data_IF_627524415807
#
_entry.id   IF_627524415807
#
_cell.length_a   1.000
_cell.length_b   1.000
_cell.length_c   1.000
_cell.angle_alpha   90.00
_cell.angle_beta   90.00
_cell.angle_gamma   90.00
#
_symmetry.space_group_name_H-M   'P 1'
#
loop_
_entity.id
_entity.type
_entity.pdbx_description
1 polymer ?
#
# COMPACT_ATOMS: atom_id res chain seq x y z
N UNK A 1 -30.17 -14.18 -61.33
CA UNK A 1 -29.41 -13.04 -61.85
C UNK A 1 -28.40 -12.25 -60.97
N UNK A 2 -27.16 -13.00 -60.66
CA UNK A 2 -26.25 -12.14 -59.89
C UNK A 2 -25.46 -10.80 -60.74
N UNK A 3 -25.82 -9.82 -60.96
CA UNK A 3 -25.23 -8.49 -61.78
C UNK A 3 -24.34 -8.36 -61.45
N UNK A 4 -23.53 -9.03 -61.68
CA UNK A 4 -22.14 -8.18 -61.84
C UNK A 4 -22.07 -6.49 -61.81
N UNK A 5 -22.08 -5.46 -60.70
CA UNK A 5 -22.02 -4.09 -61.08
C UNK A 5 -20.34 -3.70 -61.83
N UNK A 6 -20.21 -2.65 -62.64
CA UNK A 6 -19.20 -2.61 -63.45
C UNK A 6 -18.54 -1.38 -62.34
N UNK A 7 -16.96 -1.23 -62.08
CA UNK A 7 -16.14 -0.61 -61.51
C UNK A 7 -16.99 0.93 -60.95
N UNK A 8 -17.22 1.64 -61.31
CA UNK A 8 -18.07 2.77 -61.70
C UNK A 8 -19.13 2.96 -60.62
N UNK A 9 -19.86 1.66 -60.60
CA UNK A 9 -21.24 1.26 -59.31
C UNK A 9 -20.37 1.40 -58.05
N UNK A 10 -19.36 0.74 -57.88
CA UNK A 10 -18.79 0.58 -56.84
C UNK A 10 -18.40 1.54 -56.77
N UNK A 11 -17.78 2.40 -56.88
CA UNK A 11 -16.93 3.67 -56.76
C UNK A 11 -18.10 4.68 -56.21
N UNK A 12 -19.29 4.67 -57.24
CA UNK A 12 -20.30 5.81 -56.78
C UNK A 12 -21.23 4.69 -55.54
N UNK A 13 -21.15 3.39 -54.89
CA UNK A 13 -21.66 3.21 -53.65
C UNK A 13 -20.85 3.28 -52.46
N UNK A 14 -19.31 3.42 -52.86
CA UNK A 14 -18.08 3.55 -51.32
C UNK A 14 -18.40 4.94 -51.12
N UNK A 15 -18.23 5.69 -52.04
CA UNK A 15 -18.61 7.20 -51.63
C UNK A 15 -19.64 7.81 -51.39
N UNK A 16 -21.25 6.97 -51.52
CA UNK A 16 -22.44 7.17 -50.73
C UNK A 16 -22.16 6.75 -49.17
N UNK A 17 -21.68 5.61 -49.24
CA UNK A 17 -21.33 4.76 -47.95
C UNK A 17 -20.61 5.62 -46.63
N UNK A 18 -19.34 6.08 -47.64
CA UNK A 18 -18.73 7.16 -47.17
C UNK A 18 -19.14 8.22 -46.15
N UNK A 19 -20.02 8.72 -46.50
CA UNK A 19 -21.03 9.86 -46.45
C UNK A 19 -21.65 9.81 -45.40
N UNK A 20 -22.23 8.54 -45.33
CA UNK A 20 -23.75 8.19 -44.45
C UNK A 20 -23.12 7.52 -42.57
N UNK A 21 -22.33 6.84 -42.89
CA UNK A 21 -21.14 6.50 -41.48
C UNK A 21 -19.85 7.15 -42.07
N UNK A 22 -19.48 7.76 -40.25
CA UNK A 22 -18.39 8.92 -40.23
C UNK A 22 -17.09 7.85 -40.30
N UNK A 23 -16.72 7.20 -41.06
CA UNK A 23 -15.89 6.58 -41.13
C UNK A 23 -14.42 7.03 -41.60
N UNK A 24 -14.11 8.59 -41.24
CA UNK A 24 -13.02 9.30 -40.97
C UNK A 24 -11.70 8.55 -40.66
N UNK A 25 -11.84 7.54 -39.82
CA UNK A 25 -10.64 6.86 -39.26
C UNK A 25 -9.91 5.43 -39.95
N UNK A 26 -10.55 5.17 -40.94
CA UNK A 26 -10.49 4.71 -41.67
C UNK A 26 -9.86 4.04 -43.11
N UNK A 27 -8.25 4.43 -43.21
CA UNK A 27 -7.75 4.49 -44.78
C UNK A 27 -7.14 2.62 -45.20
N UNK A 28 -7.63 2.65 -46.55
CA UNK A 28 -7.41 1.60 -47.50
C UNK A 28 -6.38 2.31 -47.78
N UNK A 29 -5.26 1.29 -47.83
CA UNK A 29 -3.86 1.28 -48.84
C UNK A 29 -3.69 0.33 -49.06
N UNK A 30 -3.69 -0.48 -50.42
CA UNK A 30 -3.09 -1.12 -51.36
C UNK A 30 -3.73 -2.63 -50.51
N UNK A 31 -5.04 -2.32 -50.27
CA UNK A 31 -6.21 -3.59 -49.65
C UNK A 31 -6.26 -3.85 -48.45
N UNK A 32 -5.46 -2.88 -47.31
CA UNK A 32 -5.65 -3.51 -46.17
C UNK A 32 -6.24 -2.34 -45.23
N UNK A 33 -7.15 -2.75 -44.54
CA UNK A 33 -7.30 -1.55 -43.08
C UNK A 33 -6.55 -1.08 -42.62
N UNK A 34 -6.17 0.36 -42.62
CA UNK A 34 -5.34 0.85 -42.11
C UNK A 34 -6.12 2.02 -40.95
N UNK A 35 -6.06 2.24 -39.58
CA UNK A 35 -5.98 3.66 -38.88
C UNK A 35 -5.31 4.84 -39.08
N UNK A 36 -6.06 5.09 -39.87
CA UNK A 36 -5.40 6.90 -40.10
C UNK A 36 -4.48 7.23 -39.08
N UNK A 37 -3.54 7.91 -39.34
CA UNK A 37 -2.01 8.05 -38.82
C UNK A 37 -2.32 9.03 -37.69
N UNK A 38 -2.54 9.98 -37.78
CA UNK A 38 -3.16 11.02 -36.87
C UNK A 38 -4.22 10.25 -35.14
N UNK A 39 -4.77 9.57 -35.55
CA UNK A 39 -5.44 9.22 -34.74
C UNK A 39 -4.39 7.74 -33.84
N UNK A 40 -4.10 7.48 -34.54
CA UNK A 40 -2.68 5.90 -33.82
C UNK A 40 -1.70 7.15 -32.79
N UNK A 41 -1.59 8.63 -33.08
CA UNK A 41 -0.85 9.30 -32.67
C UNK A 41 -1.70 9.77 -31.74
N UNK A 42 -2.78 9.96 -31.50
CA UNK A 42 -3.75 11.00 -30.74
C UNK A 42 -4.14 9.58 -29.47
N UNK A 43 -4.24 8.45 -29.80
CA UNK A 43 -4.18 7.10 -28.60
C UNK A 43 -3.03 7.03 -27.92
N UNK A 44 -1.59 7.14 -28.83
CA UNK A 44 -0.40 7.00 -28.45
C UNK A 44 0.28 8.47 -27.15
N UNK A 45 -0.53 9.79 -27.87
CA UNK A 45 -0.37 10.66 -26.72
C UNK A 45 -1.11 10.59 -25.67
N UNK A 46 -2.21 10.28 -26.05
CA UNK A 46 -3.51 9.93 -24.93
C UNK A 46 -2.94 9.05 -23.63
N UNK A 47 -2.41 8.54 -24.57
CA UNK A 47 -1.93 6.79 -23.71
C UNK A 47 -0.66 7.65 -22.71
N UNK A 48 0.41 8.21 -23.58
CA UNK A 48 1.48 9.05 -22.62
C UNK A 48 0.68 9.70 -21.40
N UNK A 49 -0.20 10.49 -21.77
CA UNK A 49 -0.74 12.16 -21.06
C UNK A 49 -1.12 11.30 -19.87
N UNK A 50 -1.95 10.13 -20.27
CA UNK A 50 -2.60 9.47 -19.26
C UNK A 50 -1.64 8.91 -18.19
N UNK A 51 -0.57 8.27 -18.67
CA UNK A 51 0.72 7.44 -18.11
C UNK A 51 1.50 8.39 -17.36
N UNK A 52 1.29 9.66 -17.56
CA UNK A 52 2.41 10.79 -17.23
C UNK A 52 1.37 10.93 -15.50
N UNK A 53 0.03 11.29 -16.33
CA UNK A 53 -0.61 11.71 -14.64
C UNK A 53 -0.91 10.74 -13.88
N UNK A 54 -1.14 9.44 -13.84
CA UNK A 54 -0.61 8.65 -13.37
C UNK A 54 0.91 8.05 -12.70
N UNK A 55 1.70 8.62 -13.50
CA UNK A 55 3.16 8.24 -12.89
C UNK A 55 3.18 10.16 -11.65
N UNK A 56 2.73 10.89 -12.62
CA UNK A 56 2.78 12.20 -11.30
C UNK A 56 1.94 12.13 -9.82
N UNK A 57 0.82 11.27 -10.56
CA UNK A 57 -0.24 11.12 -8.74
C UNK A 57 0.77 10.47 -8.01
N UNK A 58 1.36 9.36 -8.72
CA UNK A 58 1.95 8.36 -7.95
C UNK A 58 3.11 9.20 -7.10
N UNK A 59 4.18 9.62 -7.61
CA UNK A 59 4.92 10.53 -7.40
C UNK A 59 4.94 11.23 -6.55
N UNK A 60 4.21 11.98 -6.40
CA UNK A 60 3.15 12.59 -5.41
C UNK A 60 2.78 11.86 -3.91
N UNK A 61 1.96 10.60 -4.15
CA UNK A 61 1.86 9.75 -3.25
C UNK A 61 3.31 9.40 -2.65
N UNK A 62 4.66 9.63 -3.19
CA UNK A 62 5.76 9.31 -2.46
C UNK A 62 6.30 10.20 -1.59
N UNK A 63 6.08 11.39 -2.22
CA UNK A 63 6.90 12.88 -1.37
C UNK A 63 6.40 12.80 0.13
N UNK A 64 7.66 13.10 1.03
CA UNK A 64 7.57 13.00 2.29
C UNK A 64 6.60 14.75 2.70
N UNK A 65 5.71 14.43 3.62
CA UNK A 65 5.00 15.39 3.85
C UNK A 65 5.33 15.90 4.91
N UNK A 66 5.26 17.19 5.55
CA UNK A 66 5.66 17.85 6.42
C UNK A 66 5.13 17.76 7.85
N UNK A 67 3.62 17.42 7.63
CA UNK A 67 2.79 17.29 9.16
C UNK A 67 3.15 16.06 9.56
N UNK A 68 3.93 15.59 8.94
CA UNK A 68 4.05 13.91 9.63
C UNK A 68 5.40 13.44 10.04
N UNK A 69 4.98 12.42 11.46
CA UNK A 69 5.90 12.22 12.22
C UNK A 69 7.14 11.37 11.36
N UNK A 70 8.32 10.81 11.86
CA UNK A 70 8.95 9.32 11.25
C UNK A 70 8.10 8.52 10.85
N UNK A 71 7.71 7.93 12.15
CA UNK A 71 6.82 6.58 12.18
C UNK A 71 5.94 6.67 10.80
N UNK A 72 5.40 7.62 10.75
CA UNK A 72 4.38 7.64 10.06
C UNK A 72 4.70 7.39 8.55
N UNK A 73 5.42 8.35 8.44
CA UNK A 73 6.68 8.08 7.08
C UNK A 73 6.99 6.90 6.45
N UNK A 74 7.59 5.98 7.77
CA UNK A 74 7.56 4.53 7.80
C UNK A 74 6.69 4.07 7.48
N UNK A 75 5.23 4.01 7.47
CA UNK A 75 3.88 3.59 6.60
C UNK A 75 3.61 3.46 5.02
N UNK A 76 3.35 4.91 5.00
CA UNK A 76 2.76 5.45 3.91
C UNK A 76 4.03 5.37 3.09
N UNK A 77 5.14 5.82 3.33
CA UNK A 77 6.12 6.10 1.89
C UNK A 77 6.77 4.98 2.28
N UNK A 78 7.46 4.70 2.90
CA UNK A 78 9.05 3.04 2.56
C UNK A 78 7.83 1.60 2.99
N UNK A 79 7.27 1.90 3.71
CA UNK A 79 6.71 0.42 3.91
C UNK A 79 5.74 -0.04 2.44
N UNK A 80 4.84 0.99 2.29
CA UNK A 80 3.87 1.25 1.24
C UNK A 80 4.50 1.07 0.20
N UNK A 81 5.26 1.53 -0.55
CA UNK A 81 6.38 1.81 -1.83
C UNK A 81 7.33 0.25 -1.66
N UNK A 82 7.94 -0.22 -0.66
CA UNK A 82 8.40 -1.30 -0.79
C UNK A 82 7.14 -2.29 -0.79
N UNK A 83 5.96 -3.00 -0.18
CA UNK A 83 5.17 -3.72 -0.80
C UNK A 83 4.64 -3.65 -2.07
N UNK A 84 4.13 -2.93 -2.47
CA UNK A 84 4.23 -2.78 -4.11
C UNK A 84 5.16 -2.44 -5.12
N UNK A 85 6.49 -2.54 -4.70
CA UNK A 85 7.58 -2.98 -5.21
C UNK A 85 7.68 -4.57 -5.50
N UNK A 86 7.62 -5.14 -4.47
CA UNK A 86 7.90 -6.72 -4.28
C UNK A 86 6.65 -7.16 -4.85
N UNK A 87 5.48 -6.30 -4.68
CA UNK A 87 4.18 -7.24 -5.49
C UNK A 87 4.85 -6.77 -7.46
N UNK A 88 4.90 -5.79 -7.69
CA UNK A 88 5.34 -5.90 -9.00
C UNK A 88 6.88 -7.14 -9.37
N UNK A 89 7.79 -7.33 -8.38
CA UNK A 89 9.16 -8.31 -9.24
C UNK A 89 8.24 -9.46 -8.82
N UNK A 90 7.37 -10.10 -7.61
CA UNK A 90 6.91 -11.20 -8.09
C UNK A 90 5.83 -11.53 -9.23
N UNK A 91 5.12 -11.00 -9.44
CA UNK A 91 4.19 -10.20 -10.70
C UNK A 91 4.78 -10.86 -12.31
N UNK A 92 6.11 -9.95 -12.00
CA UNK A 92 7.09 -10.08 -13.41
C UNK A 92 7.33 -11.63 -13.72
N UNK A 93 8.08 -12.05 -12.05
CA UNK A 93 8.54 -13.50 -12.43
C UNK A 93 7.44 -14.43 -12.56
N UNK A 94 6.02 -13.93 -12.12
CA UNK A 94 4.67 -14.95 -12.76
C UNK A 94 4.52 -15.12 -14.11
N UNK A 95 4.77 -14.01 -15.00
CA UNK A 95 3.99 -13.80 -15.63
C UNK A 95 5.60 -15.06 -17.02
N UNK A 96 6.49 -14.95 -16.78
CA UNK A 96 7.32 -16.01 -17.32
C UNK A 96 7.02 -17.29 -17.27
N UNK A 97 8.04 -18.53 -16.54
CA UNK A 97 8.11 -19.92 -15.99
C UNK A 97 7.91 -19.89 -14.60
N UNK A 98 6.71 -20.03 -13.52
CA UNK A 98 6.49 -20.05 -12.51
C UNK A 98 7.19 -21.31 -11.94
N UNK A 99 6.77 -22.41 -13.05
CA UNK A 99 7.35 -23.60 -12.29
C UNK A 99 7.98 -24.66 -13.71
N UNK A 100 8.52 -25.51 -13.66
CA UNK A 100 9.23 -26.22 -14.45
C UNK A 100 9.06 -27.95 -14.17
N UNK A 101 8.85 -28.49 -14.61
CA UNK A 101 8.17 -29.57 -14.50
C UNK A 101 9.34 -31.28 -15.42
N UNK A 102 9.35 -31.70 -14.63
CA UNK A 102 10.02 -33.31 -15.13
C UNK A 102 9.12 -34.14 -15.83
N UNK A 103 9.07 -33.95 -16.85
CA UNK A 103 7.95 -34.98 -17.87
C UNK A 103 8.58 -36.05 -18.53
N UNK A 104 6.94 -36.99 -18.60
CA UNK A 104 8.22 -37.71 -19.26
C UNK A 104 8.34 -37.69 -21.10
N UNK A 105 10.01 -38.37 -21.68
CA UNK A 105 10.43 -38.01 -22.11
C UNK A 105 9.34 -38.09 -24.38
N UNK A 106 8.09 -39.20 -23.88
CA UNK A 106 7.19 -39.11 -25.10
C UNK A 106 6.65 -37.65 -24.95
N UNK A 107 6.18 -36.92 -24.28
CA UNK A 107 5.30 -35.98 -24.68
C UNK A 107 6.26 -34.69 -25.01
N UNK A 108 5.53 -33.91 -26.22
CA UNK A 108 5.78 -32.77 -26.91
C UNK A 108 6.27 -31.50 -25.88
N UNK A 109 6.76 -30.75 -26.79
CA UNK A 109 6.85 -29.70 -26.25
C UNK A 109 5.50 -28.55 -25.65
N UNK A 110 4.46 -28.72 -26.64
CA UNK A 110 3.17 -28.42 -26.23
C UNK A 110 2.19 -28.86 -25.07
N UNK A 111 2.89 -30.40 -24.64
CA UNK A 111 1.90 -31.19 -23.72
C UNK A 111 3.08 -30.60 -22.20
N UNK A 112 4.24 -30.67 -22.14
CA UNK A 112 4.86 -30.09 -21.47
C UNK A 112 4.47 -28.80 -21.01
N UNK A 113 4.12 -27.94 -22.19
CA UNK A 113 3.77 -26.16 -21.40
C UNK A 113 2.03 -27.01 -21.24
N UNK A 114 1.64 -27.43 -21.36
CA UNK A 114 0.17 -28.05 -20.65
C UNK A 114 0.30 -28.27 -19.66
N UNK A 115 0.83 -29.10 -19.39
CA UNK A 115 1.64 -29.50 -17.97
C UNK A 115 1.95 -28.70 -17.03
N UNK A 116 2.75 -27.86 -17.08
CA UNK A 116 3.45 -26.82 -16.12
C UNK A 116 1.86 -26.16 -16.35
N UNK A 117 1.28 -25.43 -17.34
CA UNK A 117 0.35 -24.37 -16.52
C UNK A 117 -0.95 -25.23 -16.04
N UNK A 118 -1.26 -26.31 -16.69
CA UNK A 118 -2.01 -26.95 -15.52
C UNK A 118 -1.58 -27.38 -13.79
N UNK A 119 -0.26 -27.47 -13.95
CA UNK A 119 -0.07 -27.47 -12.06
C UNK A 119 0.28 -26.23 -11.76
N UNK A 120 0.76 -24.84 -12.78
CA UNK A 120 0.62 -23.64 -12.35
C UNK A 120 -0.99 -23.32 -11.43
N UNK A 121 -1.95 -23.82 -12.25
CA UNK A 121 -3.09 -23.12 -11.75
C UNK A 121 -3.79 -24.30 -10.73
N UNK A 122 -3.65 -25.54 -10.75
CA UNK A 122 -4.59 -26.08 -10.04
C UNK A 122 -4.03 -26.55 -8.62
N UNK A 123 -2.79 -26.05 -8.24
CA UNK A 123 -1.20 -26.01 -6.88
C UNK A 123 -1.08 -27.34 -7.04
N UNK A 124 0.38 -27.21 -6.33
CA UNK A 124 1.35 -28.54 -6.08
C UNK A 124 1.06 -28.86 -4.67
N UNK A 125 1.96 -30.32 -4.67
CA UNK A 125 1.67 -30.45 -3.27
C UNK A 125 3.14 -30.96 -2.74
N UNK A 126 3.65 -30.95 -1.44
CA UNK A 126 4.47 -31.35 -1.34
C UNK A 126 4.52 -32.51 -0.23
N UNK A 127 5.58 -33.18 -1.07
CA UNK A 127 6.03 -34.66 0.29
C UNK A 127 7.48 -34.56 0.20
N UNK A 128 8.45 -35.28 1.49
CA UNK A 128 9.38 -35.68 1.63
C UNK A 128 9.72 -36.92 0.53
N UNK A 129 10.92 -36.75 -0.10
CA UNK A 129 11.61 -37.25 -0.81
C UNK A 129 12.13 -38.95 -0.54
N UNK A 130 11.77 -39.33 0.75
CA UNK A 130 11.83 -40.48 1.82
C UNK A 130 10.42 -41.10 1.81
N UNK A 131 9.21 -40.67 1.90
CA UNK A 131 8.40 -40.67 1.94
C UNK A 131 7.49 -41.40 0.89
N UNK A 132 6.52 -42.65 0.79
CA UNK A 132 5.67 -42.64 -0.11
C UNK A 132 4.92 -41.76 -1.10
N UNK A 133 4.14 -41.54 -2.20
CA UNK A 133 3.39 -40.62 -2.28
C UNK A 133 2.06 -41.01 -1.86
N UNK A 134 1.29 -40.34 -1.08
CA UNK A 134 0.02 -41.02 -0.66
C UNK A 134 -0.75 -41.97 -1.90
N UNK A 135 -1.75 -42.68 -1.24
CA UNK A 135 -2.67 -43.18 -2.18
C UNK A 135 -3.70 -42.30 -2.51
N UNK A 136 -4.29 -42.06 -1.39
CA UNK A 136 -5.61 -41.37 -1.03
C UNK A 136 -5.58 -39.73 -1.83
N UNK A 137 -6.54 -39.42 -2.45
CA UNK A 137 -6.93 -38.15 -3.11
C UNK A 137 -6.66 -36.71 -2.11
N UNK A 138 -7.67 -37.31 -0.65
CA UNK A 138 -7.60 -36.35 0.19
C UNK A 138 -6.44 -35.86 1.02
N UNK A 139 -5.59 -36.88 1.20
CA UNK A 139 -4.29 -36.50 1.72
C UNK A 139 -3.34 -35.78 0.80
N UNK A 140 -3.87 -36.13 -0.27
CA UNK A 140 -2.99 -34.84 -1.25
C UNK A 140 -3.85 -33.45 -1.18
N UNK A 141 -4.79 -33.84 -1.49
CA UNK A 141 -5.60 -32.87 -1.62
C UNK A 141 -4.95 -31.36 -0.27
N UNK A 142 -5.44 -32.31 1.41
CA UNK A 142 -4.54 -31.36 2.10
C UNK A 142 -2.94 -30.91 2.39
N UNK A 143 -2.30 -31.57 1.41
CA UNK A 143 -0.71 -31.06 1.03
C UNK A 143 -0.82 -29.96 -0.34
N UNK A 144 -1.88 -29.27 -0.65
CA UNK A 144 -1.77 -28.80 -1.27
C UNK A 144 -1.27 -26.97 -0.88
N UNK A 145 -0.73 -26.53 -2.21
CA UNK A 145 0.52 -25.32 -2.05
C UNK A 145 -0.22 -24.47 -2.69
N UNK A 146 -1.49 -23.52 -2.23
CA UNK A 146 -1.92 -22.48 -3.35
C UNK A 146 -1.33 -20.98 -2.94
N UNK A 147 -0.73 -20.75 -2.08
CA UNK A 147 -0.73 -19.29 -1.62
C UNK A 147 0.31 -18.43 -2.82
N UNK A 148 1.04 -19.24 -3.55
CA UNK A 148 1.94 -18.75 -4.60
C UNK A 148 1.18 -17.67 -5.30
N UNK A 149 0.51 -18.27 -5.84
CA UNK A 149 -0.43 -17.44 -7.19
C UNK A 149 -1.37 -16.02 -6.34
N UNK A 150 -1.20 -16.15 -5.05
CA UNK A 150 -1.95 -15.02 -4.48
C UNK A 150 -1.10 -14.22 -3.73
N UNK A 151 0.10 -13.98 -3.91
CA UNK A 151 1.17 -13.53 -3.10
C UNK A 151 1.58 -12.03 -3.68
N UNK A 152 1.04 -11.77 -5.27
CA UNK A 152 1.25 -10.31 -5.23
C UNK A 152 0.03 -9.56 -5.20
N UNK A 153 -1.34 -10.22 -4.83
CA UNK A 153 -2.32 -9.30 -4.68
C UNK A 153 -2.36 -8.88 -3.50
N UNK A 154 -2.00 -10.47 -2.95
CA UNK A 154 -1.80 -10.03 -0.86
C UNK A 154 -0.77 -8.87 -0.56
N UNK A 155 0.11 -8.27 -1.30
CA UNK A 155 1.46 -7.29 -1.19
C UNK A 155 1.00 -6.04 -1.43
N UNK A 156 -0.10 -6.04 -2.89
CA UNK A 156 -1.13 -5.22 -3.62
C UNK A 156 -1.61 -4.32 -2.37
N UNK A 157 -2.44 -4.92 -2.00
CA UNK A 157 -3.63 -4.59 -0.83
C UNK A 157 -2.89 -4.46 0.37
N UNK A 158 -1.56 -5.07 0.70
CA UNK A 158 -1.57 -4.59 1.78
C UNK A 158 -0.56 -2.91 1.63
N UNK A 159 -0.13 -2.60 0.56
CA UNK A 159 0.42 -2.02 0.38
C UNK A 159 -1.11 -0.42 -0.12
N UNK A 160 -1.69 -0.53 -0.29
CA UNK A 160 -2.97 0.08 -0.32
C UNK A 160 -3.22 0.39 1.00
N UNK A 161 -3.40 -0.50 1.88
CA UNK A 161 -3.36 -0.98 3.69
C UNK A 161 -2.49 -0.10 4.64
N UNK A 162 -1.66 0.55 3.83
CA UNK A 162 -0.52 0.93 4.49
C UNK A 162 -0.91 2.55 4.39
N UNK A 163 -0.86 2.74 2.75
CA UNK A 163 -1.26 4.39 2.70
C UNK A 163 -2.63 4.41 3.42
N UNK A 164 -3.70 3.62 3.62
CA UNK A 164 -5.22 4.39 4.04
C UNK A 164 -4.95 5.11 5.39
N UNK A 165 -4.27 4.90 6.42
CA UNK A 165 -4.39 5.64 7.81
C UNK A 165 -3.79 6.66 7.14
N UNK A 166 -3.03 7.41 6.70
CA UNK A 166 -2.72 9.07 6.15
C UNK A 166 -3.28 9.75 5.32
N UNK A 167 -3.98 8.93 4.49
CA UNK A 167 -5.02 9.00 3.70
C UNK A 167 -6.40 9.86 4.79
N UNK A 168 -6.66 8.76 5.46
CA UNK A 168 -7.98 9.29 6.93
C UNK A 168 -7.39 10.11 7.54
N UNK A 169 -5.97 10.74 7.87
CA UNK A 169 -5.82 12.25 8.77
C UNK A 169 -5.67 13.37 7.60
N UNK A 170 -5.82 13.19 6.56
CA UNK A 170 -5.56 14.20 5.27
C UNK A 170 -7.69 14.85 5.53
N UNK A 171 -8.28 13.46 5.49
CA UNK A 171 -9.54 13.79 4.56
C UNK A 171 -10.45 14.19 6.64
N UNK A 172 -10.11 13.88 7.53
CA UNK A 172 -10.38 14.50 8.65
C UNK A 172 -9.54 15.95 9.16
N UNK A 173 -8.55 16.03 9.31
CA UNK A 173 -7.64 16.84 9.80
C UNK A 173 -8.09 18.16 9.03
N UNK A 174 -8.31 18.57 7.76
CA UNK A 174 -8.85 19.59 6.50
C UNK A 174 -10.10 20.20 7.33
N UNK A 175 -11.20 18.79 7.72
CA UNK A 175 -12.58 19.60 8.74
C UNK A 175 -11.93 19.91 9.60
N UNK A 176 -11.06 20.58 10.31
CA UNK A 176 -10.87 21.34 11.64
C UNK A 176 -10.36 22.59 11.02
N UNK A 177 -10.72 23.14 10.10
CA UNK A 177 -10.29 24.19 9.86
C UNK A 177 -8.91 24.63 9.45
N UNK A 178 -8.08 23.52 10.64
CA UNK A 178 -6.58 23.99 10.30
C UNK A 178 -5.74 23.24 9.50
N UNK A 179 -4.98 24.04 8.70
CA UNK A 179 -4.12 23.67 7.41
C UNK A 179 -2.95 23.21 8.00
N UNK A 180 -2.94 22.34 8.84
CA UNK A 180 -0.92 22.07 9.49
C UNK A 180 -0.11 22.18 8.32
N UNK A 181 -0.18 21.81 7.12
CA UNK A 181 0.94 21.66 6.15
C UNK A 181 1.33 22.86 6.08
N UNK A 182 0.30 24.18 5.61
CA UNK A 182 0.61 25.62 5.57
C UNK A 182 1.31 26.29 6.81
N UNK A 183 0.83 25.72 7.59
CA UNK A 183 1.32 26.23 9.24
C UNK A 183 2.91 26.03 8.96
N UNK A 184 3.41 24.52 9.25
CA UNK A 184 4.13 24.16 9.54
C UNK A 184 5.29 24.68 7.62
N UNK A 185 4.67 25.21 6.79
CA UNK A 185 5.26 25.62 5.52
C UNK A 185 6.01 27.28 5.45
N UNK A 186 5.11 28.10 6.93
CA UNK A 186 5.27 29.07 7.10
C UNK A 186 6.03 29.09 8.22
N UNK A 187 6.40 27.96 9.26
CA UNK A 187 7.61 28.18 9.93
C UNK A 187 8.77 27.44 9.37
N UNK A 188 8.93 26.67 8.54
CA UNK A 188 9.50 26.13 7.75
C UNK A 188 10.09 26.78 6.50
N UNK A 189 9.81 28.31 6.33
CA UNK A 189 10.57 28.49 5.23
C UNK A 189 11.74 29.36 5.63
N UNK A 190 12.80 29.38 4.32
CA UNK A 190 13.97 29.59 4.07
C UNK A 190 14.82 30.99 4.09
N UNK A 191 13.14 31.96 4.04
CA UNK A 191 13.53 33.28 4.47
C UNK A 191 13.75 33.51 5.63
N UNK A 192 12.93 32.93 6.74
CA UNK A 192 13.18 33.07 8.14
C UNK A 192 14.38 33.74 8.82
N UNK A 193 15.51 33.68 8.14
CA UNK A 193 16.59 33.58 7.99
C UNK A 193 16.84 35.13 8.05
N UNK A 194 15.48 36.31 7.79
CA UNK A 194 15.64 37.65 7.75
C UNK A 194 14.74 37.96 9.20
N UNK A 195 15.52 38.48 10.22
CA UNK A 195 14.42 38.75 11.10
C UNK A 195 13.04 39.48 10.65
N UNK A 196 13.20 40.41 9.80
CA UNK A 196 11.98 41.03 9.63
C UNK A 196 10.75 40.11 8.67
N UNK A 197 11.47 39.31 8.12
CA UNK A 197 10.52 38.09 7.42
C UNK A 197 9.90 37.33 8.48
N UNK A 198 10.68 36.76 9.28
CA UNK A 198 10.06 35.80 10.26
C UNK A 198 9.45 36.68 11.69
N UNK A 199 9.68 38.10 12.17
CA UNK A 199 8.35 38.26 12.71
C UNK A 199 6.83 38.66 12.18
N UNK A 200 6.93 38.57 10.49
CA UNK A 200 5.81 38.58 10.14
C UNK A 200 5.49 37.05 9.89
N UNK A 201 5.96 36.26 9.90
CA UNK A 201 5.62 34.69 9.56
C UNK A 201 4.99 34.66 10.46
N UNK A 202 5.55 34.73 12.19
CA UNK A 202 5.26 34.81 13.46
C UNK A 202 3.87 35.35 13.53
N UNK A 203 3.66 36.37 13.28
CA UNK A 203 2.29 37.05 13.00
C UNK A 203 1.49 36.65 12.39
N UNK A 204 1.42 36.18 10.95
CA UNK A 204 0.47 35.76 10.48
C UNK A 204 0.14 34.04 10.87
N UNK A 205 1.43 33.47 11.65
CA UNK A 205 1.32 31.75 12.10
C UNK A 205 0.43 31.96 13.09
N UNK A 206 0.59 33.36 14.07
CA UNK A 206 -0.06 33.35 15.27
C UNK A 206 -1.35 33.99 15.15
N UNK A 207 -2.03 34.91 14.23
CA UNK A 207 -3.17 35.15 13.56
C UNK A 207 -3.90 34.01 13.14
N UNK A 208 -3.36 32.70 12.20
CA UNK A 208 -4.04 31.81 11.78
C UNK A 208 -4.53 30.51 13.06
N UNK A 209 -3.64 30.54 13.90
CA UNK A 209 -3.64 29.75 14.74
C UNK A 209 -5.06 30.22 15.83
N UNK A 210 -4.80 31.40 16.21
CA UNK A 210 -5.92 31.91 16.96
C UNK A 210 -7.25 31.71 16.33
N UNK A 211 -7.43 32.49 14.96
CA UNK A 211 -8.67 32.15 14.72
C UNK A 211 -8.93 30.62 14.55
N UNK A 212 -8.12 29.88 14.32
CA UNK A 212 -8.24 28.42 13.62
C UNK A 212 -8.83 27.70 15.42
N UNK A 213 -8.31 28.21 16.56
CA UNK A 213 -8.73 27.80 17.89
C UNK A 213 -10.42 28.33 18.31
N UNK A 214 -10.12 29.47 17.76
CA UNK A 214 -11.60 30.14 18.14
C UNK A 214 -12.86 29.61 17.55
N UNK A 215 -12.63 29.03 16.23
CA UNK A 215 -13.35 28.66 15.22
C UNK A 215 -13.72 27.49 15.78
N UNK A 216 -12.79 26.50 16.20
CA UNK A 216 -13.31 25.41 17.24
C UNK A 216 -13.87 25.54 18.03
N UNK A 217 -13.87 26.46 18.85
CA UNK A 217 -14.27 26.50 20.03
C UNK A 217 -15.75 27.26 19.78
N UNK A 218 -16.13 27.93 19.21
CA UNK A 218 -17.20 28.37 18.95
C UNK A 218 -18.34 27.60 18.45
N UNK A 219 -17.87 27.13 17.30
CA UNK A 219 -18.38 25.42 16.73
C UNK A 219 -18.76 24.38 17.74
N UNK A 220 -18.15 23.78 18.70
CA UNK A 220 -17.82 23.14 19.92
C UNK A 220 -19.56 23.68 20.18
N UNK A 221 -19.37 24.88 20.79
CA UNK A 221 -20.85 25.56 21.50
C UNK A 221 -22.08 25.54 21.03
N UNK A 222 -21.93 25.48 19.48
CA UNK A 222 -23.51 25.78 18.61
C UNK A 222 -24.31 24.24 18.72
N UNK A 223 -23.59 23.31 18.14
CA UNK A 223 -24.30 22.21 17.56
C UNK A 223 -24.88 20.98 18.67
N UNK A 224 -26.28 20.64 18.43
CA UNK A 224 -26.65 20.13 19.30
C UNK A 224 -27.01 17.95 18.95
N UNK A 225 -26.66 17.60 17.96
CA UNK A 225 -27.00 16.81 17.45
C UNK A 225 -26.19 15.58 17.24
N UNK A 226 -27.08 14.44 17.42
CA UNK A 226 -26.87 12.28 17.08
C UNK A 226 -25.46 12.18 17.90
N UNK A 227 -26.34 10.92 18.23
CA UNK A 227 -24.93 10.18 18.79
C UNK A 227 -23.74 9.55 18.90
N UNK A 228 -23.37 9.23 17.34
CA UNK A 228 -22.42 8.45 17.19
C UNK A 228 -20.90 9.13 16.91
N UNK A 229 -21.36 10.30 17.01
CA UNK A 229 -19.68 11.06 17.32
C UNK A 229 -19.44 11.76 18.61
N UNK A 230 -19.67 10.70 19.95
CA UNK A 230 -19.65 11.39 21.21
C UNK A 230 -17.98 11.61 21.38
N UNK A 231 -17.09 10.80 21.18
CA UNK A 231 -15.42 10.85 21.54
C UNK A 231 -15.14 12.44 20.56
N UNK A 232 -15.45 12.12 19.01
CA UNK A 232 -15.35 13.45 18.17
C UNK A 232 -15.85 14.84 18.73
N UNK A 233 -17.01 14.65 19.50
CA UNK A 233 -17.84 15.96 20.12
C UNK A 233 -16.37 15.95 21.41
N UNK A 234 -16.69 15.36 22.51
CA UNK A 234 -15.76 15.49 23.64
C UNK A 234 -14.00 16.38 23.01
N UNK A 235 -13.43 15.74 21.88
CA UNK A 235 -12.55 16.55 21.55
C UNK A 235 -12.87 17.56 21.25
N UNK A 236 -13.90 17.92 20.55
CA UNK A 236 -13.90 19.34 19.58
C UNK A 236 -14.25 20.63 21.00
N UNK A 237 -15.38 19.79 22.14
CA UNK A 237 -15.46 21.05 23.41
C UNK A 237 -14.79 21.06 23.97
N UNK A 238 -13.59 20.72 24.14
CA UNK A 238 -12.73 20.58 24.99
C UNK A 238 -11.34 21.17 24.03
N UNK A 239 -11.29 21.66 22.51
CA UNK A 239 -9.94 21.91 21.70
C UNK A 239 -9.37 21.00 21.95
N UNK A 240 -9.55 19.49 21.40
CA UNK A 240 -8.76 18.98 21.14
C UNK A 240 -9.18 17.67 20.26
N UNK A 241 -9.75 18.46 19.65
CA UNK A 241 -10.72 17.69 17.90
C UNK A 241 -9.47 17.34 16.99
N UNK A 242 -8.01 18.24 16.93
CA UNK A 242 -7.04 17.63 15.75
C UNK A 242 -6.42 16.53 16.60
N UNK A 243 -6.02 16.65 17.97
CA UNK A 243 -5.69 15.65 18.65
C UNK A 243 -6.11 14.18 18.56
N UNK A 244 -7.26 14.76 18.94
CA UNK A 244 -8.34 12.75 18.75
C UNK A 244 -8.27 12.69 17.37
N UNK A 245 -8.08 13.35 16.28
CA UNK A 245 -7.80 12.71 15.05
C UNK A 245 -6.73 12.43 15.04
N UNK A 246 -5.56 12.99 15.55
CA UNK A 246 -4.58 12.38 15.08
C UNK A 246 -3.86 10.89 16.20
N UNK A 247 -4.45 10.86 17.39
CA UNK A 247 -4.59 9.11 18.19
C UNK A 247 -5.03 8.58 16.95
N UNK A 248 -6.46 9.22 17.11
CA UNK A 248 -7.21 7.89 16.22
C UNK A 248 -6.26 7.45 15.34
N UNK A 249 -5.69 8.60 13.97
CA UNK A 249 -4.65 8.08 12.93
C UNK A 249 -3.67 6.88 13.45
N UNK A 250 -3.08 7.31 14.41
CA UNK A 250 -1.95 6.94 14.76
C UNK A 250 -1.94 5.16 15.13
N UNK A 251 -3.51 5.09 16.09
CA UNK A 251 -4.26 3.61 16.62
C UNK A 251 -4.38 2.63 15.43
N UNK A 252 -5.17 3.78 13.64
CA UNK A 252 -5.21 3.16 13.11
C UNK A 252 -3.61 2.45 12.07
N UNK A 253 -2.21 3.52 12.21
CA UNK A 253 -1.58 2.79 11.85
C UNK A 253 -0.83 1.39 12.88
N UNK A 254 -0.89 1.31 14.17
CA UNK A 254 -0.51 0.29 15.12
C UNK A 254 -1.69 -0.64 14.42
N UNK A 255 -3.03 -0.66 14.45
CA UNK A 255 -4.30 -2.09 14.24
C UNK A 255 -3.76 -2.25 12.45
N UNK A 256 -3.23 -1.57 11.75
CA UNK A 256 -2.96 -2.00 10.51
C UNK A 256 -1.70 -2.49 10.24
N UNK A 257 -0.47 -2.55 11.17
CA UNK A 257 1.05 -3.36 11.28
C UNK A 257 0.67 -4.37 11.91
N UNK A 258 -0.17 -4.15 12.87
CA UNK A 258 -0.50 -5.84 13.79
C UNK A 258 -1.48 -6.75 13.06
N UNK A 259 -2.51 -6.32 12.25
CA UNK A 259 -3.48 -7.20 11.33
C UNK A 259 -2.76 -7.46 10.15
N UNK A 260 -1.76 -7.11 9.55
CA UNK A 260 -0.26 -7.30 8.42
C UNK A 260 0.34 -8.31 8.94
N UNK A 261 0.72 -8.06 10.25
CA UNK A 261 1.46 -9.33 10.55
C UNK A 261 0.80 -10.50 10.80
N UNK A 262 -0.30 -10.59 11.45
CA UNK A 262 -1.29 -11.38 11.62
C UNK A 262 -2.01 -12.11 10.39
N UNK A 263 -1.68 -11.56 9.38
CA UNK A 263 -2.12 -11.94 8.16
C UNK A 263 -1.00 -12.27 7.27
N UNK A 264 0.11 -11.98 7.45
CA UNK A 264 1.14 -12.75 7.05
C UNK A 264 1.91 -14.17 7.30
N UNK A 265 1.30 -13.93 8.96
CA UNK A 265 1.56 -15.29 9.52
C UNK A 265 1.08 -16.53 8.68
N UNK A 266 -0.78 -15.83 8.99
CA UNK A 266 -1.76 -17.10 8.40
C UNK A 266 -1.64 -16.93 6.93
N UNK A 267 -1.14 -16.47 6.41
CA UNK A 267 -1.10 -16.39 4.89
C UNK A 267 -0.08 -17.79 4.72
N UNK A 268 0.74 -17.71 5.17
CA UNK A 268 1.91 -18.75 5.34
C UNK A 268 1.82 -20.08 5.74
N UNK A 269 0.35 -20.27 6.20
CA UNK A 269 -0.04 -20.87 7.34
C UNK A 269 -0.16 -22.86 6.58
N UNK A 270 0.92 -23.44 6.67
CA UNK A 270 1.10 -24.58 6.61
C UNK A 270 0.70 -25.30 7.89
N UNK A 271 0.96 -25.07 8.95
CA UNK A 271 1.33 -25.37 10.38
C UNK A 271 0.49 -24.36 11.59
N UNK A 272 0.35 -25.31 12.31
CA UNK A 272 -0.79 -24.70 13.99
C UNK A 272 0.36 -23.77 14.55
N UNK A 273 1.30 -23.14 14.27
CA UNK A 273 2.34 -22.06 14.77
C UNK A 273 1.98 -20.35 14.63
N UNK A 274 1.68 -19.67 15.88
CA UNK A 274 1.52 -18.65 15.21
C UNK A 274 2.49 -16.95 14.97
N UNK A 275 3.77 -18.08 15.21
CA UNK A 275 4.97 -17.38 14.82
C UNK A 275 5.71 -17.91 13.58
N UNK A 276 4.85 -18.32 12.69
CA UNK A 276 5.40 -18.39 11.54
C UNK A 276 7.17 -18.76 10.85
N UNK A 277 7.38 -16.52 10.68
CA UNK A 277 8.77 -16.58 10.17
C UNK A 277 9.40 -16.67 11.27
N UNK A 278 9.39 -16.28 12.62
CA UNK A 278 10.59 -16.22 13.76
C UNK A 278 10.80 -17.78 13.42
N UNK A 279 10.12 -19.00 13.40
CA UNK A 279 10.11 -20.50 12.94
C UNK A 279 11.43 -21.02 11.78
N UNK A 280 10.53 -19.86 10.60
CA UNK A 280 11.65 -20.03 9.60
C UNK A 280 12.89 -19.64 9.49
N UNK A 281 12.79 -18.31 10.31
CA UNK A 281 14.52 -17.22 10.82
C UNK A 281 15.12 -18.85 11.80
N UNK A 282 14.95 -18.89 13.03
CA UNK A 282 15.42 -20.51 13.34
C UNK A 282 15.64 -21.71 12.70
N UNK A 283 15.39 -22.22 11.82
CA UNK A 283 15.26 -23.12 11.16
C UNK A 283 16.70 -22.83 9.83
N UNK A 284 16.61 -21.57 9.28
CA UNK A 284 17.70 -21.05 8.74
C UNK A 284 18.99 -20.87 9.53
N UNK A 285 18.76 -20.29 10.26
CA UNK A 285 19.82 -20.23 11.91
C UNK A 285 20.43 -21.28 12.08
N UNK A 286 19.30 -22.67 12.35
CA UNK A 286 20.33 -23.87 12.84
C UNK A 286 20.64 -24.52 11.41
N UNK A 287 20.44 -23.70 10.20
CA UNK A 287 20.98 -24.63 9.00
C UNK A 287 19.67 -25.76 8.14
N UNK A 288 18.68 -25.77 8.95
CA UNK A 288 17.48 -27.08 8.44
C UNK A 288 16.72 -26.74 6.77
N UNK A 289 17.27 -27.94 6.29
CA UNK A 289 16.71 -27.28 4.98
C UNK A 289 15.25 -27.59 4.72
N UNK A 290 14.81 -26.87 3.62
CA UNK A 290 13.15 -27.06 3.35
C UNK A 290 12.81 -28.47 2.74
N UNK A 291 14.07 -29.67 2.51
CA UNK A 291 13.44 -30.85 2.74
C UNK A 291 13.32 -30.93 3.36
N UNK A 292 13.49 -31.16 4.53
CA UNK A 292 13.03 -31.74 6.11
C UNK A 292 11.87 -30.93 6.95
N UNK A 293 11.83 -29.23 6.50
CA UNK A 293 10.60 -29.04 7.26
C UNK A 293 9.76 -28.55 6.55
N UNK A 294 9.70 -29.06 5.46
CA UNK A 294 8.60 -28.72 4.46
C UNK A 294 7.87 -27.38 3.88
N UNK A 295 8.67 -26.27 4.53
CA UNK A 295 8.41 -24.73 4.21
C UNK A 295 9.04 -24.73 3.52
N UNK A 296 8.22 -23.78 2.44
CA UNK A 296 9.09 -23.30 0.80
C UNK A 296 9.69 -24.24 0.39
N UNK A 297 8.22 -25.37 -0.08
CA UNK A 297 9.50 -26.61 -0.87
C UNK A 297 9.91 -26.15 -1.97
N UNK A 298 10.99 -26.19 -2.82
CA UNK A 298 11.26 -26.34 -3.95
C UNK A 298 11.28 -27.22 -4.78
N UNK A 299 10.53 -28.17 -4.60
CA UNK A 299 10.36 -29.19 -5.60
C UNK A 299 9.04 -29.71 -4.99
N UNK A 300 7.99 -30.19 -5.88
CA UNK A 300 6.54 -30.20 -5.27
C UNK A 300 6.02 -31.28 -6.55
N UNK A 301 4.98 -32.14 -5.96
CA UNK A 301 4.58 -32.78 -6.77
C UNK A 301 3.22 -32.61 -7.58
N UNK A 302 2.67 -32.68 -8.89
CA UNK A 302 1.47 -32.76 -9.17
C UNK A 302 1.20 -33.48 -9.38
N UNK A 303 -0.41 -33.47 -9.88
CA UNK A 303 -1.21 -34.49 -10.56
C UNK A 303 -1.82 -34.18 -11.47
N UNK A 304 -2.07 -34.48 -12.67
CA UNK A 304 -3.00 -34.74 -13.50
C UNK A 304 -3.44 -35.71 -14.50
N UNK A 305 -4.94 -35.80 -15.24
CA UNK A 305 -5.36 -36.74 -15.60
C UNK A 305 -5.41 -36.11 -17.05
N UNK A 306 -5.17 -37.01 -18.10
CA UNK A 306 -5.46 -37.30 -19.41
C UNK A 306 -6.69 -38.27 -19.72
N UNK A 307 -7.73 -37.29 -20.39
CA UNK A 307 -8.76 -38.45 -20.68
C UNK A 307 -8.33 -38.80 -21.84
N UNK A 308 -8.40 -40.58 -21.98
CA UNK A 308 -8.66 -41.07 -23.44
C UNK A 308 -9.60 -41.59 -23.83
N UNK A 309 -10.39 -41.96 -24.92
CA UNK A 309 -11.31 -42.88 -25.50
C UNK A 309 -11.26 -44.03 -24.19
N UNK A 310 -12.14 -44.13 -23.42
CA UNK A 310 -12.69 -45.45 -22.67
C UNK A 310 -11.90 -45.21 -21.26
N UNK A 311 -10.87 -44.45 -21.07
CA UNK A 311 -10.03 -44.30 -19.71
C UNK A 311 -9.42 -43.45 -19.30
N UNK A 312 -9.33 -42.94 -18.54
CA UNK A 312 -8.59 -42.03 -17.86
C UNK A 312 -7.55 -41.95 -17.17
N UNK A 313 -5.82 -41.32 -17.67
CA UNK A 313 -4.84 -41.75 -17.55
C UNK A 313 -4.42 -40.37 -16.51
N UNK A 314 -3.99 -40.78 -15.03
CA UNK A 314 -3.37 -40.47 -13.97
C UNK A 314 -1.32 -40.50 -14.26
N UNK A 315 -1.17 -39.35 -14.44
CA UNK A 315 -0.23 -38.69 -14.00
C UNK A 315 1.13 -37.90 -12.96
N UNK A 316 2.00 -37.92 -12.17
CA UNK A 316 2.51 -37.83 -11.11
C UNK A 316 3.43 -37.35 -11.69
N UNK A 317 3.70 -35.82 -12.05
CA UNK A 317 4.92 -35.18 -12.16
C UNK A 317 5.69 -34.31 -11.21
N UNK A 318 7.44 -34.28 -11.13
CA UNK A 318 7.92 -33.63 -10.45
C UNK A 318 8.20 -32.45 -10.82
N UNK A 319 7.73 -31.14 -10.22
CA UNK A 319 7.69 -29.52 -10.68
C UNK A 319 8.70 -28.73 -9.59
N UNK A 320 9.98 -28.34 -10.41
CA UNK A 320 10.48 -27.46 -9.25
C UNK A 320 9.71 -25.80 -9.10
N UNK A 321 9.69 -25.40 -8.12
CA UNK A 321 9.06 -23.94 -8.21
C UNK A 321 9.78 -22.78 -7.69
N UNK A 322 10.59 -22.25 -9.07
CA UNK A 322 10.71 -21.02 -9.39
C UNK A 322 10.77 -19.99 -8.93
N UNK A 323 9.60 -19.35 -8.27
CA UNK A 323 9.03 -18.45 -7.67
C UNK A 323 9.44 -18.75 -6.16
N UNK A 324 9.77 -19.57 -5.53
CA UNK A 324 9.82 -19.89 -4.31
C UNK A 324 10.83 -19.04 -4.09
N UNK A 325 12.01 -19.32 -4.70
CA UNK A 325 13.49 -18.84 -4.58
C UNK A 325 12.77 -17.49 -4.28
N UNK A 326 12.25 -16.47 -4.59
CA UNK A 326 12.42 -15.28 -4.31
C UNK A 326 11.40 -14.71 -3.04
N UNK A 327 10.31 -16.06 -3.15
CA UNK A 327 8.85 -15.38 -2.31
C UNK A 327 10.04 -15.35 -1.02
N UNK A 328 10.70 -16.86 -0.78
CA UNK A 328 10.70 -16.93 0.60
C UNK A 328 11.87 -16.13 1.16
N UNK A 329 12.65 -15.13 0.25
CA UNK A 329 13.23 -13.98 0.57
C UNK A 329 12.70 -13.07 0.90
N UNK A 330 11.74 -12.89 -0.04
CA UNK A 330 11.29 -11.50 0.25
C UNK A 330 10.23 -11.58 1.81
N UNK A 331 9.41 -12.82 2.31
CA UNK A 331 8.97 -12.72 3.28
C UNK A 331 9.89 -12.76 4.71
N UNK A 332 10.93 -13.39 4.64
CA UNK A 332 11.74 -13.53 6.12
C UNK A 332 12.16 -11.83 5.83
N UNK A 333 12.29 -10.85 4.61
CA UNK A 333 12.34 -9.68 5.22
C UNK A 333 11.00 -8.97 5.57
N UNK A 334 9.99 -8.86 4.71
CA UNK A 334 9.01 -8.43 4.89
C UNK A 334 8.86 -9.04 6.79
N UNK A 335 8.61 -9.92 6.85
CA UNK A 335 8.65 -10.25 8.83
C UNK A 335 9.46 -9.62 9.40
N UNK A 336 10.86 -9.55 9.55
CA UNK A 336 11.76 -8.89 10.03
C UNK A 336 11.11 -7.01 9.96
N UNK A 337 10.77 -6.51 8.92
CA UNK A 337 10.64 -5.50 8.61
C UNK A 337 9.35 -5.16 9.45
N UNK A 338 7.78 -5.55 9.53
CA UNK A 338 7.18 -5.65 9.98
C UNK A 338 7.03 -5.45 11.19
N UNK A 339 8.14 -6.59 11.65
CA UNK A 339 8.40 -6.67 13.59
C UNK A 339 8.97 -5.24 14.18
N UNK A 340 10.13 -5.23 13.09
CA UNK A 340 10.86 -3.63 13.94
C UNK A 340 9.68 -2.60 13.87
N UNK A 341 8.34 -2.32 12.63
CA UNK A 341 7.50 -1.31 12.47
C UNK A 341 6.62 -1.31 13.71
N UNK A 342 6.16 -2.82 13.97
CA UNK A 342 5.11 -2.85 15.03
C UNK A 342 5.45 -2.39 16.36
N UNK A 343 6.86 -2.52 16.55
CA UNK A 343 7.83 -2.00 17.56
C UNK A 343 7.78 -0.40 17.86
N UNK A 344 8.47 -0.03 16.60
CA UNK A 344 8.17 1.16 16.24
C UNK A 344 7.25 2.36 16.75
N UNK A 345 6.12 1.54 15.93
CA UNK A 345 4.42 1.89 16.35
C UNK A 345 3.85 2.03 17.11
N UNK A 346 4.17 1.03 18.19
CA UNK A 346 4.07 0.99 19.57
C UNK A 346 4.54 2.29 20.31
N UNK A 347 6.00 2.25 20.26
CA UNK A 347 6.39 2.90 21.03
C UNK A 347 5.88 4.44 20.87
N UNK A 348 6.24 4.55 19.28
CA UNK A 348 5.52 6.26 19.28
C UNK A 348 4.14 6.84 19.37
N UNK A 349 3.43 5.48 19.15
CA UNK A 349 1.78 5.78 19.73
C UNK A 349 1.79 6.33 20.95
N UNK A 350 2.44 5.42 22.15
CA UNK A 350 2.49 5.86 23.31
C UNK A 350 3.02 7.22 23.66
N UNK A 351 4.22 7.68 22.89
CA UNK A 351 4.98 8.94 23.48
C UNK A 351 3.79 9.88 22.78
N UNK A 352 3.31 9.61 21.88
CA UNK A 352 1.56 11.04 21.71
C UNK A 352 0.55 10.85 22.34
N UNK A 353 0.34 9.57 22.94
CA UNK A 353 -0.74 9.35 23.60
C UNK A 353 -1.09 10.33 24.66
N UNK A 354 0.59 9.96 25.81
CA UNK A 354 1.31 10.70 26.58
C UNK A 354 1.39 12.29 26.84
N UNK A 355 1.98 12.37 25.91
CA UNK A 355 2.36 13.96 25.07
C UNK A 355 0.94 14.65 25.32
N UNK A 356 0.04 14.17 24.41
CA UNK A 356 -1.61 14.91 23.96
C UNK A 356 -2.48 14.53 25.12
N UNK A 357 -2.20 13.95 25.94
CA UNK A 357 -3.43 13.31 26.91
C UNK A 357 -3.01 13.80 28.78
N UNK A 358 -2.12 14.20 29.25
CA UNK A 358 -1.24 14.30 30.30
C UNK A 358 -1.10 15.94 30.42
N UNK A 359 -1.96 16.30 30.88
CA UNK A 359 -1.50 18.14 31.34
C UNK A 359 -0.75 18.28 31.96
N UNK A 360 0.00 17.97 32.70
CA UNK A 360 1.65 18.08 33.46
C UNK A 360 2.86 18.26 32.34
N UNK A 361 2.81 17.18 31.04
CA UNK A 361 3.48 16.62 30.33
C UNK A 361 3.43 17.54 28.84
N UNK A 362 2.41 18.59 28.79
CA UNK A 362 2.27 19.35 27.78
C UNK A 362 2.25 20.37 28.63
N UNK A 363 3.02 20.90 29.96
CA UNK A 363 2.61 22.22 30.65
C UNK A 363 4.40 22.15 30.39
N UNK A 364 4.74 20.91 30.67
CA UNK A 364 6.45 20.69 30.97
C UNK A 364 7.50 20.99 29.49
N UNK A 365 6.34 20.46 28.62
CA UNK A 365 7.17 20.71 27.13
C UNK A 365 6.60 22.32 27.01
N UNK A 366 5.47 23.15 27.18
CA UNK A 366 5.77 24.45 26.40
C UNK A 366 6.78 25.45 27.47
N UNK A 367 6.52 25.15 28.42
CA UNK A 367 7.40 25.54 29.63
C UNK A 367 8.86 25.31 29.51
N UNK A 368 9.33 24.77 29.09
CA UNK A 368 10.98 24.28 28.78
C UNK A 368 10.96 24.89 27.37
N UNK A 369 10.37 25.58 26.54
CA UNK A 369 10.45 26.25 25.18
C UNK A 369 10.24 27.77 25.34
N UNK A 370 9.46 28.00 26.44
CA UNK A 370 8.64 29.55 27.13
C UNK A 370 9.94 30.25 27.97
N UNK A 371 11.01 28.96 28.51
CA UNK A 371 11.98 29.49 29.22
C UNK A 371 11.55 30.33 30.81
N UNK A 372 10.04 30.23 30.64
CA UNK A 372 9.50 31.40 31.76
C UNK A 372 8.73 30.40 32.28
N UNK A 373 8.26 30.25 34.12
CA UNK A 373 7.16 29.75 34.92
C UNK A 373 6.96 30.78 35.31
N UNK A 374 4.91 30.73 35.14
CA UNK A 374 4.34 31.37 35.96
C UNK A 374 2.83 31.12 36.03
N UNK A 375 2.28 31.44 37.05
CA UNK A 375 1.15 31.12 36.46
C UNK A 375 -0.08 31.59 35.85
N UNK A 376 0.88 32.51 34.69
CA UNK A 376 -0.09 32.71 33.56
C UNK A 376 0.40 31.49 32.64
N UNK A 377 1.72 31.00 32.74
CA UNK A 377 2.17 29.74 31.47
C UNK A 377 0.53 28.83 31.82
N UNK A 378 0.58 28.54 32.62
CA UNK A 378 -0.48 27.13 33.20
C UNK A 378 -1.58 27.41 32.48
N UNK A 379 -2.11 28.86 32.95
CA UNK A 379 -3.56 29.12 32.39
C UNK A 379 -3.49 29.19 30.71
N UNK A 380 -2.50 29.50 30.29
CA UNK A 380 -2.09 29.84 28.71
C UNK A 380 -2.14 28.23 28.18
N UNK A 381 -1.58 27.54 28.50
CA UNK A 381 -1.28 26.25 28.21
C UNK A 381 -2.67 25.51 28.18
N UNK A 382 -3.54 25.37 29.37
CA UNK A 382 -4.97 24.46 29.52
C UNK A 382 -5.92 25.64 29.14
N UNK A 383 -6.05 26.46 29.13
CA UNK A 383 -7.39 27.50 28.51
C UNK A 383 -7.15 28.01 27.20
N UNK A 384 -6.37 28.52 27.01
CA UNK A 384 -5.78 28.94 25.40
C UNK A 384 -5.32 28.07 24.36
N UNK A 385 -4.14 27.37 24.98
CA UNK A 385 -3.80 26.59 23.95
C UNK A 385 -4.36 25.25 23.84
N UNK A 386 -4.66 24.64 24.80
CA UNK A 386 -5.73 23.79 24.75
C UNK A 386 -4.63 21.85 24.27
N UNK A 387 -5.07 21.28 24.14
CA UNK A 387 -4.10 19.75 22.93
C UNK A 387 -3.83 20.49 21.65
N UNK A 388 -4.72 20.63 21.28
CA UNK A 388 -4.82 21.01 19.70
C UNK A 388 -3.40 22.62 19.42
N UNK A 389 -3.28 23.22 20.20
CA UNK A 389 -1.89 24.31 19.70
C UNK A 389 -0.92 23.40 20.38
N UNK A 390 -1.25 22.70 21.57
CA UNK A 390 0.63 21.97 21.76
C UNK A 390 0.60 20.73 20.89
N UNK A 391 -0.06 19.93 20.23
CA UNK A 391 0.23 19.17 19.01
C UNK A 391 0.81 20.19 17.75
N UNK A 392 0.18 21.38 17.22
CA UNK A 392 0.73 21.90 16.18
C UNK A 392 2.20 22.47 16.98
N UNK A 393 2.77 22.82 17.74
CA UNK A 393 3.74 23.13 18.39
C UNK A 393 5.00 22.23 18.34
N UNK A 394 4.12 20.75 18.97
CA UNK A 394 5.13 19.57 18.80
C UNK A 394 5.42 19.11 17.29
N UNK A 395 4.64 19.53 16.62
CA UNK A 395 4.90 18.95 14.59
C UNK A 395 5.44 20.01 14.27
N UNK A 396 5.37 21.21 14.25
CA UNK A 396 6.79 22.21 13.91
C UNK A 396 7.88 22.12 14.46
N UNK A 397 7.82 21.99 15.66
CA UNK A 397 9.47 22.05 16.15
C UNK A 397 10.13 20.26 15.71
N UNK A 398 9.54 19.24 15.85
CA UNK A 398 10.12 17.80 15.33
C UNK A 398 10.27 18.12 14.01
N UNK A 399 9.48 19.26 13.22
CA UNK A 399 10.27 19.68 11.63
C UNK A 399 11.29 20.20 11.99
N UNK A 400 11.50 21.21 13.07
CA UNK A 400 12.77 22.43 12.75
C UNK A 400 13.71 21.29 13.59
N UNK A 401 13.73 20.14 14.25
CA UNK A 401 15.07 19.98 14.73
C UNK A 401 15.36 18.91 13.70
N UNK A 402 15.04 18.11 12.57
CA UNK A 402 15.59 17.97 11.45
C UNK A 402 15.72 18.71 10.30
N UNK A 403 14.83 20.26 10.39
CA UNK A 403 15.79 21.16 9.73
C UNK A 403 16.98 21.82 10.92
N UNK A 404 18.70 21.66 10.13
CA UNK A 404 19.18 22.18 11.08
C UNK A 404 19.45 23.55 11.02
N UNK A 405 19.14 23.82 12.63
CA UNK A 405 19.69 25.04 13.49
C UNK A 405 18.79 26.16 12.82
N UNK A 406 17.71 27.06 12.66
CA UNK A 406 17.31 27.94 12.49
C UNK A 406 15.60 28.55 13.76
N UNK A 407 15.47 27.81 13.90
CA UNK A 407 14.08 28.15 14.76
C UNK A 407 13.96 28.69 16.32
#
# INVERSE_FOLDING_TARGET
>A
MYRQLTLNEWAVQSEFFKRRINFSYIEFVDGDVVLASEEKERMVSGGYRVGMHLLTSALRLLEPRVDDDFVDRLHYLYTSTMFFLFSIIVSAKQYGHPIECFVPAQFTKAMEQYTENYCWVQNTYWVPFQDLIPHRLDDRERRQIGYYQWVPFALAIAAIMFHMPSTIWRILSTQSGLNMSLVIQLASQDQNVDPLIRDHSVEVLTRHIDDALKYQRDYGSRNKSVYLFAVLKLGKIYGAYVSVVYLFVKSLHLCNVILQFIMLNNFLETSNYPFFGGHVLYDLITGREWRDSGRFPRVTLCDFEIRVLGNVHRHTVQCVLVVNMLTEKIFLFLWLWLLLLSFGTAINMIIWTLSLSLADWRHAFVTKFLECESNQTHRFVHHFLRPDGVLILHVCFYQAEILPNEF
#
